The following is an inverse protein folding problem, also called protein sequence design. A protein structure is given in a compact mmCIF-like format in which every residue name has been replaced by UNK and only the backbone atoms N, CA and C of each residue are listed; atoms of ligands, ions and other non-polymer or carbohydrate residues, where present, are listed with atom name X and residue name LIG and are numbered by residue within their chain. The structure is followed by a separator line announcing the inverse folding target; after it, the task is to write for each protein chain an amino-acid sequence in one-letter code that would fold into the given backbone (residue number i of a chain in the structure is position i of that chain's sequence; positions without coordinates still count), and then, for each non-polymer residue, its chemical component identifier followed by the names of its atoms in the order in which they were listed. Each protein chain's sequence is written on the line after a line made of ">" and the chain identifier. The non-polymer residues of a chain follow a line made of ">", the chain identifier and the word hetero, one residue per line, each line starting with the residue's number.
data_IF_869959351638
#
_entry.id   IF_869959351638
#
_cell.length_a   1.000
_cell.length_b   1.000
_cell.length_c   1.000
_cell.angle_alpha   90.00
_cell.angle_beta   90.00
_cell.angle_gamma   90.00
#
_symmetry.space_group_name_H-M   'P 1'
#
loop_
_entity.id
_entity.type
_entity.pdbx_description
1 polymer ?
#
# COMPACT_ATOMS: atom_id res chain seq x y z
N UNK A 1 2.39 -12.02 -3.77
CA UNK A 1 2.74 -11.05 -4.92
C UNK A 1 3.34 -10.13 -4.94
N UNK A 2 4.32 -9.82 -6.06
CA UNK A 2 5.09 -8.67 -6.28
C UNK A 2 4.16 -7.87 -7.93
N UNK A 3 3.78 -6.56 -7.46
CA UNK A 3 3.59 -6.12 -8.78
C UNK A 3 4.29 -4.43 -8.81
N UNK A 4 4.01 -3.63 -10.16
CA UNK A 4 4.28 -2.26 -9.80
C UNK A 4 3.23 -1.51 -10.79
N UNK A 5 2.77 -0.54 -10.44
CA UNK A 5 2.38 0.61 -11.04
C UNK A 5 2.66 1.73 -11.34
N UNK A 6 2.77 2.19 -12.55
CA UNK A 6 3.44 3.12 -12.97
C UNK A 6 2.37 4.23 -13.79
N UNK A 7 2.40 5.35 -13.27
CA UNK A 7 1.98 6.71 -14.01
C UNK A 7 2.60 7.69 -14.10
N UNK A 8 2.36 8.65 -14.80
CA UNK A 8 3.01 9.94 -15.46
C UNK A 8 2.82 10.90 -14.03
N UNK A 9 2.89 11.84 -13.07
CA UNK A 9 2.98 12.35 -11.93
C UNK A 9 2.96 13.39 -12.54
N UNK A 10 1.48 13.98 -13.08
CA UNK A 10 0.94 15.27 -13.54
C UNK A 10 0.45 16.63 -12.76
N UNK A 11 0.64 17.80 -13.40
CA UNK A 11 0.65 18.56 -11.96
C UNK A 11 -0.33 18.65 -11.18
N UNK A 12 -1.59 18.40 -11.43
CA UNK A 12 -2.58 18.21 -10.84
C UNK A 12 -2.71 17.70 -9.59
N UNK A 13 -1.68 16.64 -9.88
CA UNK A 13 -1.76 15.25 -8.77
C UNK A 13 -1.07 15.32 -7.67
N UNK A 14 -0.95 14.71 -6.45
CA UNK A 14 -0.35 15.31 -5.21
C UNK A 14 1.62 15.12 -5.64
N UNK A 15 2.33 15.77 -5.01
CA UNK A 15 3.96 15.71 -5.08
C UNK A 15 4.28 14.58 -4.94
N UNK A 16 5.14 14.23 -5.09
CA UNK A 16 5.69 12.66 -5.31
C UNK A 16 6.06 12.01 -3.60
N UNK A 17 6.27 13.34 -2.92
CA UNK A 17 6.27 13.19 -1.68
C UNK A 17 5.40 12.87 -0.56
N UNK A 18 4.24 12.98 -1.04
CA UNK A 18 3.00 12.73 -0.13
C UNK A 18 2.18 11.12 -0.75
N UNK A 19 2.87 11.10 -2.08
CA UNK A 19 2.82 9.27 -2.28
C UNK A 19 3.24 8.54 -0.87
N UNK A 20 4.45 8.71 0.25
CA UNK A 20 4.64 7.87 0.81
C UNK A 20 3.71 7.69 1.77
N UNK A 21 2.63 8.76 2.02
CA UNK A 21 1.42 8.15 2.49
C UNK A 21 0.07 7.53 1.86
N UNK A 22 -0.32 8.34 0.59
CA UNK A 22 -1.20 7.73 -0.11
C UNK A 22 -1.04 6.39 -0.19
N UNK A 23 -0.12 5.94 -0.31
CA UNK A 23 0.11 4.22 -1.02
C UNK A 23 -0.34 3.53 0.00
N UNK A 24 0.46 3.32 1.24
CA UNK A 24 -0.04 2.64 2.41
C UNK A 24 -1.22 2.73 2.75
N UNK A 25 -2.30 3.56 2.51
CA UNK A 25 -3.52 4.40 3.00
C UNK A 25 -4.25 2.83 2.01
N UNK A 26 -4.12 3.53 0.38
CA UNK A 26 -4.61 2.84 -0.73
C UNK A 26 -4.69 1.34 -0.35
N UNK A 27 -2.99 0.78 0.14
CA UNK A 27 -3.19 -0.38 -0.13
C UNK A 27 -3.43 -1.07 1.42
N UNK A 28 -3.50 -0.44 2.50
CA UNK A 28 -4.28 -1.01 3.56
C UNK A 28 -5.95 -1.41 3.50
N UNK A 29 -6.17 -0.24 2.91
CA UNK A 29 -7.36 -1.21 2.32
C UNK A 29 -8.00 -2.24 1.40
N UNK A 30 -7.20 -2.36 0.81
CA UNK A 30 -7.11 -3.11 -0.26
C UNK A 30 -6.90 -4.84 0.73
N UNK A 31 -5.95 -4.73 1.47
CA UNK A 31 -5.76 -6.03 2.71
C UNK A 31 -6.30 -5.81 3.96
N UNK A 32 -7.02 -4.76 4.06
CA UNK A 32 -8.73 -4.90 5.16
C UNK A 32 -9.28 -5.61 4.48
N UNK A 33 -9.81 -5.23 2.56
CA UNK A 33 -10.83 -5.99 2.42
C UNK A 33 -10.60 -7.92 2.73
N UNK A 34 -9.47 -8.54 2.61
CA UNK A 34 -9.29 -10.12 3.03
C UNK A 34 -9.04 -10.03 4.31
N UNK A 35 -8.41 -9.41 5.24
CA UNK A 35 -8.16 -9.48 7.01
C UNK A 35 -9.17 -9.56 7.61
N UNK A 36 -10.88 -9.16 6.68
CA UNK A 36 -12.03 -9.22 7.78
C UNK A 36 -11.40 -7.91 9.13
N UNK A 37 -11.16 -6.70 8.99
CA UNK A 37 -11.25 -5.26 10.28
C UNK A 37 -10.02 -5.73 10.89
N UNK A 38 -8.99 -6.95 10.79
CA UNK A 38 -7.76 -7.34 11.61
C UNK A 38 -7.12 -6.08 11.78
N UNK A 39 -6.51 -5.82 13.01
CA UNK A 39 -5.27 -4.40 13.22
C UNK A 39 -4.33 -4.25 12.18
N UNK A 40 -4.93 -3.00 11.27
CA UNK A 40 -3.63 -2.60 10.27
C UNK A 40 -2.79 -1.74 11.01
N UNK A 41 -1.44 -1.78 10.99
CA UNK A 41 -0.85 -0.45 11.21
C UNK A 41 0.59 0.12 10.06
N UNK A 42 0.85 0.73 10.06
CA UNK A 42 2.21 1.05 9.55
C UNK A 42 3.41 1.08 10.20
N UNK A 43 4.32 0.97 9.59
CA UNK A 43 6.00 0.84 10.15
C UNK A 43 6.32 2.29 8.76
N UNK A 44 6.58 3.29 9.37
CA UNK A 44 7.22 4.25 8.46
C UNK A 44 8.68 3.89 8.00
N UNK A 45 8.89 4.07 6.82
CA UNK A 45 8.31 4.49 5.60
C UNK A 45 7.56 3.57 5.02
N UNK A 46 7.48 2.47 4.79
CA UNK A 46 7.36 1.51 3.85
C UNK A 46 6.59 0.23 3.99
N UNK A 47 6.09 0.22 5.14
CA UNK A 47 5.81 -1.39 5.38
C UNK A 47 4.28 -0.75 6.42
N UNK A 48 3.24 -2.16 5.48
CA UNK A 48 2.04 -2.39 6.10
C UNK A 48 1.96 -3.82 7.02
N UNK A 49 1.32 -3.42 8.13
CA UNK A 49 1.46 -4.50 9.16
C UNK A 49 0.13 -4.98 9.59
N UNK A 50 -0.16 -6.29 9.77
CA UNK A 50 -1.31 -6.90 10.42
C UNK A 50 -1.00 -7.53 11.54
N UNK A 51 -1.83 -7.62 13.15
CA UNK A 51 -1.56 -8.07 14.22
C UNK A 51 -0.29 -7.59 14.55
N UNK A 52 0.69 -6.77 14.31
CA UNK A 52 1.63 -6.63 14.64
C UNK A 52 2.97 -7.52 13.81
N UNK A 53 2.58 -7.95 12.59
CA UNK A 53 3.71 -8.82 11.95
C UNK A 53 3.43 -8.14 10.38
N UNK A 54 4.22 -7.67 9.33
CA UNK A 54 4.48 -7.30 8.31
C UNK A 54 4.01 -8.00 7.06
N UNK A 55 2.81 -7.90 6.01
CA UNK A 55 1.88 -8.61 5.61
C UNK A 55 2.44 -8.05 4.07
N UNK A 56 2.95 -6.54 3.80
CA UNK A 56 2.85 -5.80 3.05
C UNK A 56 4.58 -4.69 2.94
N UNK A 57 4.88 -4.59 1.79
CA UNK A 57 5.50 -3.90 1.40
C UNK A 57 5.76 -2.66 0.37
N UNK A 58 6.05 -1.47 0.19
CA UNK A 58 6.19 -0.50 -0.39
C UNK A 58 7.11 0.16 -1.05
N UNK A 59 7.50 0.52 -2.36
CA UNK A 59 8.45 1.22 -2.52
C UNK A 59 8.22 1.94 -3.47
N UNK A 60 8.69 2.89 -3.58
CA UNK A 60 8.48 4.40 -4.75
C UNK A 60 9.90 5.08 -5.15
N UNK A 61 9.92 4.92 -6.56
CA UNK A 61 10.63 5.88 -7.34
C UNK A 61 9.76 6.39 -8.22
N UNK A 62 10.90 7.93 -8.62
CA UNK A 62 10.38 9.32 -8.92
C UNK A 62 11.64 8.81 -10.15
N UNK A 63 11.35 8.98 -11.40
CA UNK A 63 11.72 8.82 -12.80
C UNK A 63 11.51 10.32 -13.65
N UNK A 64 12.68 10.81 -13.89
CA UNK A 64 12.23 12.06 -15.09
C UNK A 64 13.01 12.04 -16.44
N UNK A 65 12.10 12.09 -17.07
CA UNK A 65 12.65 11.93 -18.48
C UNK A 65 12.18 13.41 -19.55
N UNK A 66 12.56 13.76 -20.02
CA UNK A 66 12.61 14.85 -20.87
C UNK A 66 11.47 15.84 -20.08
N UNK A 67 11.85 15.91 -18.64
CA UNK A 67 11.34 17.06 -17.88
C UNK A 67 10.12 16.43 -17.14
N UNK A 68 9.56 15.57 -17.50
CA UNK A 68 8.23 15.06 -17.39
C UNK A 68 8.77 13.89 -16.33
N UNK A 69 7.95 14.14 -15.28
CA UNK A 69 8.08 13.28 -14.16
C UNK A 69 6.89 12.03 -14.11
N UNK A 70 7.59 10.49 -13.73
CA UNK A 70 6.55 9.44 -13.40
C UNK A 70 6.80 8.73 -11.91
N UNK A 71 5.88 8.54 -11.94
CA UNK A 71 6.19 7.50 -10.17
C UNK A 71 5.93 5.80 -10.99
N UNK A 72 6.87 5.38 -10.27
CA UNK A 72 6.54 3.50 -9.75
C UNK A 72 6.16 3.59 -8.31
N UNK A 73 5.84 2.46 -8.24
CA UNK A 73 4.75 2.44 -6.84
C UNK A 73 5.18 0.51 -6.74
N UNK A 74 6.49 -0.23 -6.51
CA UNK A 74 6.79 -1.29 -6.36
C UNK A 74 5.50 -1.84 -5.42
N UNK A 75 4.63 -2.45 -5.33
CA UNK A 75 3.79 -3.37 -4.24
C UNK A 75 4.49 -4.75 -4.02
N UNK A 76 4.63 -5.46 -2.91
CA UNK A 76 4.97 -6.66 -2.64
C UNK A 76 4.01 -6.95 -1.29
N UNK A 77 2.91 -7.93 -1.25
CA UNK A 77 1.65 -8.35 -0.70
C UNK A 77 1.95 -10.00 -0.53
N UNK A 78 2.18 -10.56 0.69
CA UNK A 78 2.40 -11.70 1.41
C UNK A 78 0.95 -12.60 1.10
N UNK A 79 0.87 -13.12 0.28
CA UNK A 79 -1.01 -14.00 -0.32
C UNK A 79 -0.95 -15.06 0.86
N UNK A 80 0.52 -16.55 0.82
CA UNK A 80 0.68 -17.76 0.92
C UNK A 80 1.65 -17.79 2.01
N UNK A 81 2.61 -16.73 1.45
CA UNK A 81 3.75 -17.06 1.92
C UNK A 81 4.16 -15.70 2.44
N UNK A 82 5.37 -16.34 3.14
CA UNK A 82 6.26 -14.97 3.96
C UNK A 82 7.57 -15.36 4.23
N UNK A 83 8.27 -14.78 4.11
CA UNK A 83 10.01 -14.67 4.51
C UNK A 83 9.74 -15.04 6.21
N UNK A 84 10.62 -16.08 6.52
CA UNK A 84 11.07 -16.20 7.82
C UNK A 84 12.72 -15.22 7.90
N UNK A 85 12.28 -14.18 8.45
CA UNK A 85 13.70 -13.10 8.75
C UNK A 85 14.13 -13.44 10.01
N UNK A 86 13.92 -13.00 11.17
CA UNK A 86 14.00 -13.83 12.49
C UNK A 86 13.23 -13.22 13.50
N UNK A 87 13.30 -13.40 14.54
CA UNK A 87 12.22 -13.27 15.73
C UNK A 87 11.95 -11.63 15.99
N UNK A 88 12.71 -10.94 15.73
CA UNK A 88 12.33 -9.08 15.33
C UNK A 88 11.38 -8.68 14.97
N UNK A 89 11.69 -9.20 13.42
CA UNK A 89 11.01 -8.87 12.56
C UNK A 89 10.08 -10.20 11.63
N UNK A 90 9.05 -10.13 12.42
CA UNK A 90 8.26 -11.06 11.66
C UNK A 90 7.07 -10.71 10.87
N UNK A 91 6.67 -11.73 10.18
CA UNK A 91 5.67 -11.30 8.64
C UNK A 91 4.82 -12.43 8.79
N UNK A 92 3.58 -11.93 8.48
CA UNK A 92 2.47 -12.45 8.12
C UNK A 92 2.10 -12.86 6.61
N UNK A 93 1.23 -13.41 6.41
CA UNK A 93 0.48 -13.51 5.25
C UNK A 93 -0.99 -13.67 5.45
N UNK A 94 -2.01 -13.24 3.53
CA UNK A 94 -3.09 -13.49 4.16
C UNK A 94 -3.85 -14.71 4.05
N UNK A 95 -3.26 -15.92 4.12
CA UNK A 95 -3.87 -17.32 4.41
C UNK A 95 -3.92 -17.32 5.85
N UNK A 96 -2.66 -16.99 6.19
CA UNK A 96 -2.16 -17.28 7.66
C UNK A 96 -3.42 -16.83 8.55
N UNK A 97 -3.46 -15.20 8.13
CA UNK A 97 -4.10 -14.11 8.79
C UNK A 97 -5.69 -14.54 8.81
N UNK A 98 -5.98 -15.59 7.89
CA UNK A 98 -7.75 -15.46 7.29
C UNK A 98 -7.97 -17.08 6.95
N UNK A 99 -6.74 -17.98 6.80
CA UNK A 99 -7.44 -19.35 6.61
C UNK A 99 -8.20 -19.23 4.45
N UNK A 100 -8.08 -18.05 4.34
CA UNK A 100 -8.41 -18.33 2.87
C UNK A 100 -7.42 -18.09 2.11
N UNK A 101 -7.22 -18.26 0.92
CA UNK A 101 -7.10 -18.16 -0.27
C UNK A 101 -7.37 -17.44 -1.55
N UNK A 102 -7.04 -15.50 -0.81
CA UNK A 102 -7.99 -15.04 -2.53
C UNK A 102 -7.19 -15.57 -3.79
N UNK A 103 -7.32 -15.22 -4.78
CA UNK A 103 -7.33 -15.44 -6.09
C UNK A 103 -6.33 -14.09 -6.03
N UNK A 104 -5.23 -14.26 -6.65
CA UNK A 104 -4.19 -13.07 -7.12
C UNK A 104 -4.60 -12.35 -8.12
N UNK A 105 -5.64 -12.31 -9.13
CA UNK A 105 -6.92 -11.69 -9.82
C UNK A 105 -7.67 -10.73 -9.37
N UNK A 106 -8.12 -11.52 -8.09
CA UNK A 106 -9.07 -10.24 -7.05
C UNK A 106 -8.29 -9.21 -6.80
N UNK A 107 -7.04 -9.67 -5.99
CA UNK A 107 -6.63 -8.49 -5.45
C UNK A 107 -5.41 -7.51 -6.27
N UNK A 108 -5.49 -8.24 -7.33
CA UNK A 108 -4.58 -7.05 -8.57
C UNK A 108 -5.96 -5.88 -8.93
N UNK A 109 -7.33 -6.60 -9.24
CA UNK A 109 -8.36 -5.88 -9.71
C UNK A 109 -8.73 -4.59 -8.79
N UNK A 110 -8.08 -5.50 -7.40
CA UNK A 110 -8.81 -4.69 -6.08
C UNK A 110 -7.80 -3.17 -6.17
N UNK A 111 -6.57 -3.43 -6.37
CA UNK A 111 -5.74 -2.62 -6.22
C UNK A 111 -5.86 -1.46 -7.73
N UNK A 112 -6.19 -1.80 -8.56
CA UNK A 112 -6.61 -1.24 -9.70
C UNK A 112 -7.36 -0.23 -9.64
N UNK A 113 -8.91 -1.00 -9.22
CA UNK A 113 -9.63 0.04 -9.10
C UNK A 113 -9.55 0.64 -8.02
N UNK A 114 -8.62 0.67 -6.88
CA UNK A 114 -8.56 1.89 -5.72
C UNK A 114 -7.48 2.54 -6.37
N UNK A 115 -6.53 2.92 -7.27
CA UNK A 115 -5.79 3.75 -7.63
C UNK A 115 -6.95 4.34 -8.77
N UNK A 116 -7.60 3.81 -9.41
CA UNK A 116 -8.41 4.37 -10.33
C UNK A 116 -9.18 5.26 -9.46
N UNK A 117 -9.97 4.47 -8.38
CA UNK A 117 -11.13 5.38 -8.04
C UNK A 117 -9.89 6.65 -7.24
N UNK A 118 -8.91 6.55 -6.48
CA UNK A 118 -7.98 7.69 -6.19
C UNK A 118 -7.60 8.91 -7.19
N UNK A 119 -7.31 7.92 -8.36
CA UNK A 119 -7.24 9.52 -9.41
C UNK A 119 -8.47 10.04 -9.94
N UNK A 120 -9.74 9.38 -9.99
CA UNK A 120 -11.05 9.83 -10.44
C UNK A 120 -11.83 10.94 -9.64
N UNK A 121 -11.46 10.69 -8.20
CA UNK A 121 -11.46 11.57 -6.72
C UNK A 121 -10.70 12.12 -6.36
N UNK A 122 -9.68 12.93 -7.34
CA UNK A 122 -8.52 13.65 -6.70
C UNK A 122 -9.08 14.48 -6.09
N UNK A 123 -10.09 15.36 -6.20
CA UNK A 123 -10.62 16.72 -5.63
C UNK A 123 -11.34 16.60 -4.24
N UNK A 124 -11.46 15.25 -4.42
CA UNK A 124 -11.38 14.87 -2.22
C UNK A 124 -10.80 14.60 -1.47
N UNK A 125 -9.34 14.61 -2.20
CA UNK A 125 -8.16 14.17 -1.70
C UNK A 125 -7.46 15.67 -0.62
N UNK A 126 -7.16 15.72 0.66
CA UNK A 126 -7.02 16.62 1.12
C UNK A 126 -5.73 15.67 2.37
N UNK A 127 -4.71 16.18 2.24
CA UNK A 127 -3.34 15.79 2.76
C UNK A 127 -3.45 15.75 4.01
N UNK A 128 -4.22 16.69 4.92
CA UNK A 128 -4.02 16.78 6.40
C UNK A 128 -5.23 15.83 7.04
N UNK A 129 -6.09 15.24 5.95
CA UNK A 129 -6.69 14.14 6.67
C UNK A 129 -6.36 13.24 6.33
N UNK A 130 -5.60 12.78 5.13
CA UNK A 130 -4.75 12.02 4.87
C UNK A 130 -3.84 11.32 5.71
N UNK A 131 -2.80 12.68 5.97
CA UNK A 131 -1.74 12.37 7.28
C UNK A 131 -2.06 11.83 8.77
N UNK A 132 -3.39 12.66 8.87
CA UNK A 132 -4.10 12.42 10.20
C UNK A 132 -5.03 10.50 10.31
N UNK A 133 -5.18 10.31 9.22
CA UNK A 133 -5.36 8.64 9.02
C UNK A 133 -4.29 7.55 9.26
N UNK A 134 -3.12 8.39 8.45
CA UNK A 134 -1.86 7.79 8.72
C UNK A 134 -1.16 7.59 9.56
N UNK A 135 -1.14 8.68 10.63
CA UNK A 135 -0.49 8.83 11.83
C UNK A 135 -1.51 8.03 12.93
N UNK A 136 -2.42 8.18 12.85
CA UNK A 136 -3.43 6.95 13.58
C UNK A 136 -3.54 5.84 13.16
N UNK A 137 -2.54 5.21 12.46
CA UNK A 137 -2.15 3.68 12.02
C UNK A 137 -0.57 3.60 12.54
N UNK A 138 0.44 4.74 12.58
CA UNK A 138 1.61 4.66 12.99
C UNK A 138 1.57 3.73 14.00
N UNK A 139 2.74 3.03 14.21
CA UNK A 139 3.33 1.97 14.69
C UNK A 139 4.64 2.87 15.44
N UNK A 140 5.17 3.17 16.71
CA UNK A 140 6.30 3.51 17.46
C UNK A 140 7.40 2.56 17.14
#
# INVERSE_FOLDING_TARGET
>A
MFGSIFFPLKNNYPPFNEFSIINPIIISDVIRHFCEKKNISFKFPNDIFVNGKKICGILQELITLNSSKFLIIGIGINIISNPCINNKYQATNILLETQKKPAINEIINLIVSSYERFFNELNLYDYINFKKIFDSMIIN
#
